data_IF_159703536742
#
_entry.id   IF_159703536742
#
_cell.length_a   1.000
_cell.length_b   1.000
_cell.length_c   1.000
_cell.angle_alpha   90.00
_cell.angle_beta   90.00
_cell.angle_gamma   90.00
#
_symmetry.space_group_name_H-M   'P 1'
#
loop_
_entity.id
_entity.type
_entity.pdbx_description
1 polymer ?
#
# COMPACT_ATOMS: atom_id res chain seq x y z
N UNK A 1 12.18 2.03 57.65
CA UNK A 1 12.32 3.13 57.10
C UNK A 1 11.34 3.23 56.39
N UNK A 2 10.19 3.64 56.68
CA UNK A 2 8.86 4.00 56.01
C UNK A 2 8.19 5.64 56.00
N UNK A 3 8.33 6.53 55.20
CA UNK A 3 8.02 7.44 54.81
C UNK A 3 6.82 7.52 53.85
N UNK A 4 5.67 8.09 54.02
CA UNK A 4 4.34 8.00 53.24
C UNK A 4 4.03 8.97 52.91
N UNK A 5 3.65 9.10 51.54
CA UNK A 5 2.99 10.24 50.51
C UNK A 5 1.39 10.79 51.04
N UNK A 6 2.01 12.23 50.16
CA UNK A 6 0.39 12.97 51.10
C UNK A 6 -0.05 12.96 49.93
N UNK A 7 -1.44 13.62 49.64
CA UNK A 7 -2.49 13.24 48.52
C UNK A 7 -2.88 14.78 47.88
N UNK A 8 -3.10 14.78 46.84
CA UNK A 8 -3.26 15.92 46.04
C UNK A 8 -4.97 16.52 46.26
N UNK A 9 -4.80 17.66 45.91
CA UNK A 9 -6.59 18.69 46.12
C UNK A 9 -7.09 18.79 44.89
N UNK A 10 -8.43 18.80 44.88
CA UNK A 10 -9.92 18.47 44.34
C UNK A 10 -10.52 19.78 43.52
N UNK A 11 -10.93 20.19 42.23
CA UNK A 11 -12.18 20.72 41.91
C UNK A 11 -11.54 21.72 41.29
N UNK A 12 -12.40 22.50 40.25
CA UNK A 12 -14.08 22.42 39.99
C UNK A 12 -14.22 22.17 38.18
N UNK A 13 -15.36 22.05 38.42
CA UNK A 13 -16.16 22.17 36.97
C UNK A 13 -16.30 23.35 36.45
N UNK A 14 -16.49 23.13 35.08
CA UNK A 14 -16.84 24.83 33.94
C UNK A 14 -17.84 24.22 33.39
N UNK A 15 -19.28 24.84 33.53
CA UNK A 15 -21.01 24.48 32.81
C UNK A 15 -20.57 25.24 31.45
N UNK A 16 -21.87 24.55 31.05
CA UNK A 16 -22.39 24.98 29.60
C UNK A 16 -23.06 26.57 29.74
N UNK A 17 -23.58 27.17 28.80
CA UNK A 17 -24.13 28.06 28.75
C UNK A 17 -24.52 28.57 27.33
N UNK A 18 -26.08 28.18 27.03
CA UNK A 18 -26.82 28.22 25.34
C UNK A 18 -27.27 29.78 26.07
N UNK A 19 -27.54 30.39 24.35
CA UNK A 19 -29.16 30.69 24.16
C UNK A 19 -28.75 31.16 22.55
N UNK A 20 -29.89 31.19 21.88
CA UNK A 20 -30.72 31.07 20.14
C UNK A 20 -31.29 31.89 20.30
N UNK A 21 -31.21 32.07 19.19
CA UNK A 21 -32.71 33.42 18.58
C UNK A 21 -32.97 34.53 18.48
N UNK A 22 -33.19 35.17 17.11
CA UNK A 22 -34.23 35.52 16.40
C UNK A 22 -34.23 36.28 15.18
N UNK A 23 -34.39 35.85 13.80
CA UNK A 23 -35.88 36.26 13.22
C UNK A 23 -35.97 37.37 12.46
N UNK A 24 -36.47 37.49 11.23
CA UNK A 24 -37.31 38.44 10.50
C UNK A 24 -36.90 38.99 9.11
N UNK A 25 -37.45 38.23 8.20
CA UNK A 25 -38.96 38.15 7.29
C UNK A 25 -38.55 39.55 6.35
N UNK A 26 -39.38 40.07 5.21
CA UNK A 26 -39.37 38.88 4.21
C UNK A 26 -39.69 40.25 2.83
N UNK A 27 -40.68 40.09 2.37
CA UNK A 27 -41.02 39.55 0.78
C UNK A 27 -41.51 40.41 -0.76
N UNK A 28 -40.76 39.11 -1.59
CA UNK A 28 -41.47 39.75 -2.97
C UNK A 28 -42.08 39.25 -3.84
N UNK A 29 -43.33 39.35 -4.28
CA UNK A 29 -44.26 38.36 -5.20
C UNK A 29 -44.58 38.66 -6.66
N UNK A 30 -44.39 37.89 -7.50
CA UNK A 30 -45.16 38.18 -8.81
C UNK A 30 -45.89 36.83 -9.08
N UNK A 31 -46.81 36.79 -9.73
CA UNK A 31 -47.98 35.85 -9.56
C UNK A 31 -47.93 35.43 -11.59
N UNK A 32 -49.19 34.49 -11.83
CA UNK A 32 -48.19 33.52 -12.61
C UNK A 32 -49.08 34.42 -14.46
N UNK A 33 -48.14 33.34 -15.06
CA UNK A 33 -48.52 33.14 -16.66
C UNK A 33 -49.08 32.27 -17.06
N UNK A 34 -50.29 32.09 -18.29
CA UNK A 34 -50.98 31.35 -18.28
C UNK A 34 -50.31 30.23 -19.83
N UNK A 35 -51.00 28.91 -19.75
CA UNK A 35 -50.51 27.64 -20.42
C UNK A 35 -50.64 28.33 -21.90
N UNK A 36 -49.39 27.72 -22.84
CA UNK A 36 -49.97 27.47 -24.31
C UNK A 36 -50.71 25.76 -24.69
N UNK A 37 -51.53 25.78 -24.80
CA UNK A 37 -51.99 24.30 -25.22
C UNK A 37 -51.42 22.92 -25.94
N UNK A 38 -51.48 22.03 -25.75
CA UNK A 38 -50.95 20.69 -25.69
C UNK A 38 -50.38 19.96 -27.31
N UNK A 39 -48.75 20.08 -26.96
CA UNK A 39 -48.21 19.27 -27.62
C UNK A 39 -48.20 17.91 -28.08
N UNK A 40 -48.40 17.26 -28.90
CA UNK A 40 -48.90 15.72 -29.69
C UNK A 40 -47.68 14.78 -28.98
N UNK A 41 -48.34 13.96 -28.04
CA UNK A 41 -47.30 12.90 -27.75
C UNK A 41 -47.00 11.96 -28.73
N UNK A 42 -45.31 11.70 -28.84
CA UNK A 42 -45.12 10.84 -29.22
C UNK A 42 -45.35 9.43 -28.77
N UNK A 43 -45.50 8.55 -29.68
CA UNK A 43 -45.60 7.12 -28.87
C UNK A 43 -44.82 6.83 -27.81
N UNK A 44 -44.49 6.63 -26.57
CA UNK A 44 -43.42 5.73 -24.98
C UNK A 44 -42.71 4.64 -25.61
N UNK A 45 -41.59 4.76 -26.06
CA UNK A 45 -40.65 3.70 -26.25
C UNK A 45 -40.83 2.69 -25.16
N UNK A 46 -40.94 1.26 -25.49
CA UNK A 46 -41.34 0.33 -24.12
C UNK A 46 -40.24 0.55 -22.78
N UNK A 47 -40.96 0.98 -21.90
CA UNK A 47 -40.34 1.20 -20.85
C UNK A 47 -39.50 -0.10 -20.42
N UNK A 48 -37.57 0.43 -20.79
CA UNK A 48 -36.85 -1.38 -20.55
C UNK A 48 -37.50 -1.63 -19.20
N UNK A 49 -37.46 -3.05 -18.75
CA UNK A 49 -37.94 -3.68 -17.31
C UNK A 49 -37.02 -3.05 -16.67
N UNK A 50 -37.17 -2.52 -15.22
CA UNK A 50 -36.10 -1.98 -14.53
C UNK A 50 -35.49 -3.32 -13.66
N UNK A 51 -33.99 -3.78 -14.66
CA UNK A 51 -32.97 -4.26 -14.38
C UNK A 51 -32.74 -4.64 -12.66
N UNK A 52 -32.80 -5.47 -11.90
CA UNK A 52 -32.95 -5.45 -10.56
C UNK A 52 -30.91 -5.08 -10.64
N UNK A 53 -30.80 -3.60 -9.77
CA UNK A 53 -29.96 -3.24 -9.96
C UNK A 53 -28.78 -4.15 -8.88
N UNK A 54 -28.65 -5.55 -9.23
CA UNK A 54 -26.94 -6.22 -8.14
C UNK A 54 -26.40 -4.96 -7.92
N UNK A 55 -26.64 -5.19 -5.85
CA UNK A 55 -25.55 -4.81 -5.55
C UNK A 55 -24.08 -5.03 -5.90
N UNK A 56 -22.79 -4.33 -5.54
CA UNK A 56 -21.76 -4.47 -4.85
C UNK A 56 -20.90 -6.19 -4.23
N UNK A 57 -20.16 -6.73 -4.48
CA UNK A 57 -20.00 -7.51 -4.36
C UNK A 57 -19.60 -7.43 -2.36
N UNK A 58 -19.31 -7.62 -1.34
CA UNK A 58 -18.85 -7.58 -0.10
C UNK A 58 -18.28 -8.60 0.37
N UNK A 59 -17.35 -8.27 1.34
CA UNK A 59 -17.08 -9.05 1.83
C UNK A 59 -18.40 -9.57 2.85
N UNK A 60 -18.52 -11.30 3.55
CA UNK A 60 -19.38 -11.42 4.37
C UNK A 60 -18.53 -11.39 5.92
N UNK A 61 -17.58 -11.83 5.80
CA UNK A 61 -16.39 -12.02 6.83
C UNK A 61 -15.19 -11.12 6.73
N UNK A 62 -14.73 -11.06 8.07
CA UNK A 62 -13.37 -9.99 7.50
C UNK A 62 -12.30 -11.11 7.23
N UNK A 63 -11.34 -11.20 6.43
CA UNK A 63 -10.47 -11.53 6.29
C UNK A 63 -9.55 -11.69 7.11
N UNK A 64 -9.33 -12.92 7.71
CA UNK A 64 -7.96 -13.10 8.31
C UNK A 64 -7.01 -14.34 8.27
N UNK A 65 -5.60 -14.43 8.99
CA UNK A 65 -4.57 -15.12 9.09
C UNK A 65 -4.00 -15.61 10.31
N UNK A 66 -3.77 -16.56 10.19
CA UNK A 66 -3.53 -17.66 11.47
C UNK A 66 -2.27 -17.43 11.82
N UNK A 67 -1.26 -17.19 13.01
CA UNK A 67 0.01 -17.19 13.35
C UNK A 67 0.27 -18.52 14.06
N UNK A 68 1.22 -19.31 14.27
CA UNK A 68 1.44 -20.64 14.86
C UNK A 68 3.12 -19.78 15.86
N UNK A 69 3.99 -18.65 15.02
CA UNK A 69 5.02 -18.01 15.78
C UNK A 69 5.46 -17.03 16.28
N UNK A 70 5.97 -16.81 17.15
CA UNK A 70 6.13 -15.12 17.90
C UNK A 70 6.86 -14.31 17.02
N UNK A 71 7.51 -15.17 16.03
CA UNK A 71 8.59 -14.08 14.70
C UNK A 71 7.45 -13.65 14.10
N UNK A 72 6.60 -14.48 13.43
CA UNK A 72 5.69 -13.80 12.76
C UNK A 72 4.63 -13.16 13.11
N UNK A 73 4.07 -13.05 14.12
CA UNK A 73 3.45 -12.70 14.95
C UNK A 73 4.27 -11.14 14.93
N UNK A 74 5.18 -11.17 15.11
CA UNK A 74 6.26 -9.73 15.75
C UNK A 74 6.38 -9.42 13.96
N UNK A 75 6.42 -9.85 13.33
CA UNK A 75 6.69 -9.73 11.62
C UNK A 75 5.80 -8.92 11.19
N UNK A 76 4.53 -9.51 11.39
CA UNK A 76 3.22 -8.34 11.31
C UNK A 76 2.82 -7.44 12.21
N UNK A 77 2.72 -7.53 13.79
CA UNK A 77 2.53 -6.56 14.44
C UNK A 77 3.50 -5.47 14.48
N UNK A 78 4.60 -5.57 14.20
CA UNK A 78 5.83 -4.68 14.90
C UNK A 78 6.05 -4.63 15.75
N UNK A 79 6.38 -3.58 16.13
CA UNK A 79 6.82 -2.79 17.78
C UNK A 79 6.86 -1.18 17.49
N UNK A 80 5.72 -1.12 18.98
CA UNK A 80 5.72 0.58 19.02
C UNK A 80 6.52 1.44 19.48
N UNK A 81 6.66 2.25 19.51
CA UNK A 81 7.62 3.20 19.83
C UNK A 81 6.96 3.28 21.16
N UNK A 82 8.75 2.82 22.07
CA UNK A 82 8.42 2.71 23.51
C UNK A 82 9.62 4.26 24.01
N UNK A 83 8.74 5.02 24.98
CA UNK A 83 9.19 6.31 25.52
C UNK A 83 9.91 6.69 26.43
N UNK A 84 9.65 5.06 27.65
CA UNK A 84 10.50 4.85 28.40
C UNK A 84 12.00 4.13 28.53
N UNK A 85 11.84 3.29 27.57
CA UNK A 85 12.95 2.86 26.73
C UNK A 85 13.92 3.73 25.69
N UNK A 86 13.40 4.74 25.32
CA UNK A 86 13.79 5.49 23.85
C UNK A 86 13.50 4.80 22.90
N UNK A 87 13.07 3.91 22.26
CA UNK A 87 12.94 2.92 21.75
C UNK A 87 12.38 3.02 20.88
N UNK A 88 12.80 3.08 19.42
CA UNK A 88 12.02 3.85 18.16
C UNK A 88 11.07 3.01 17.46
N UNK A 89 9.83 3.51 16.96
CA UNK A 89 8.89 2.14 16.46
C UNK A 89 9.43 1.13 15.35
N UNK A 90 9.03 0.12 15.42
CA UNK A 90 9.51 -0.60 14.21
C UNK A 90 8.07 -1.47 13.34
N UNK A 91 8.18 -0.90 12.56
CA UNK A 91 7.12 -1.23 11.44
C UNK A 91 6.91 -2.78 11.42
N UNK A 92 5.93 -3.05 11.21
CA UNK A 92 5.32 -4.58 11.30
C UNK A 92 4.69 -4.31 9.70
N UNK A 93 4.09 -5.51 9.12
CA UNK A 93 3.57 -5.91 7.73
C UNK A 93 2.04 -5.20 7.69
N UNK A 94 1.69 -5.18 8.88
CA UNK A 94 0.38 -4.39 8.50
C UNK A 94 0.54 -3.03 8.10
N UNK A 95 1.53 -2.16 8.97
CA UNK A 95 2.22 -0.46 8.15
C UNK A 95 2.16 -0.57 6.90
N UNK A 96 3.54 -1.77 6.57
CA UNK A 96 3.67 -1.99 5.01
C UNK A 96 2.95 -1.95 4.25
N UNK A 97 1.84 -3.07 4.24
CA UNK A 97 1.23 -2.85 3.75
C UNK A 97 -0.42 -1.95 3.74
N UNK A 98 -0.39 -0.98 4.57
CA UNK A 98 -1.29 0.08 4.17
C UNK A 98 -0.45 1.21 3.37
N UNK A 99 1.31 1.14 3.75
CA UNK A 99 2.04 1.92 2.86
C UNK A 99 2.08 1.81 1.09
N UNK A 100 2.19 0.68 0.99
CA UNK A 100 2.25 0.23 -0.08
C UNK A 100 0.29 0.43 -1.05
N UNK A 101 -0.96 0.01 -0.36
CA UNK A 101 -2.09 0.46 -0.19
C UNK A 101 -1.93 2.21 -0.86
N UNK A 102 -1.31 3.00 0.24
CA UNK A 102 -1.87 4.40 -0.21
C UNK A 102 -0.69 4.71 -1.38
N UNK A 103 0.46 4.02 -1.78
CA UNK A 103 1.54 4.22 -3.36
C UNK A 103 0.50 4.00 -4.31
N UNK A 104 -0.20 2.72 -4.22
CA UNK A 104 -1.23 2.08 -5.44
C UNK A 104 -2.34 2.90 -5.55
N UNK A 105 -2.75 3.41 -4.57
CA UNK A 105 -3.59 5.04 -4.81
C UNK A 105 -3.14 6.06 -5.85
N UNK A 106 -1.80 6.02 -5.77
CA UNK A 106 -1.36 7.30 -6.24
C UNK A 106 -1.10 7.06 -8.03
N UNK A 107 -1.07 5.50 -8.03
CA UNK A 107 -0.59 4.99 -9.48
C UNK A 107 -2.21 5.41 -10.25
N UNK A 108 -3.43 5.87 -9.53
CA UNK A 108 -4.33 6.33 -10.28
C UNK A 108 -4.37 7.67 -10.80
N UNK A 109 -3.29 8.46 -10.20
CA UNK A 109 -2.99 9.65 -10.49
C UNK A 109 -2.06 9.70 -11.71
N UNK A 110 -2.05 8.61 -12.10
CA UNK A 110 -0.70 8.23 -13.42
C UNK A 110 1.05 8.96 -12.97
N UNK A 111 0.92 8.61 -11.72
CA UNK A 111 2.17 8.86 -10.86
C UNK A 111 3.11 7.84 -11.39
N UNK A 112 4.51 8.39 -12.05
CA UNK A 112 5.30 6.97 -12.09
C UNK A 112 6.51 6.82 -11.50
N UNK A 113 6.39 7.34 -9.89
CA UNK A 113 7.32 7.05 -9.08
C UNK A 113 6.54 6.01 -7.94
N UNK A 114 5.08 6.00 -7.92
CA UNK A 114 4.44 5.30 -7.28
C UNK A 114 4.21 3.55 -8.27
N UNK A 115 4.31 4.02 -9.60
CA UNK A 115 4.22 2.60 -10.37
C UNK A 115 6.03 1.99 -10.41
N UNK A 116 6.64 2.97 -10.56
CA UNK A 116 8.32 2.14 -10.00
C UNK A 116 8.59 1.66 -8.73
N UNK A 117 8.00 2.06 -7.66
CA UNK A 117 8.12 1.67 -6.12
C UNK A 117 7.57 0.55 -6.43
N UNK A 118 6.48 0.01 -6.77
CA UNK A 118 5.27 -0.90 -6.55
C UNK A 118 6.02 -2.10 -7.44
N UNK A 119 6.71 -1.90 -8.35
CA UNK A 119 7.47 -2.52 -9.23
C UNK A 119 8.39 -3.20 -8.43
N UNK A 120 9.34 -2.28 -8.02
CA UNK A 120 10.75 -2.74 -7.17
C UNK A 120 10.33 -3.69 -6.07
N UNK A 121 9.51 -3.12 -5.13
CA UNK A 121 8.68 -3.95 -4.05
C UNK A 121 8.10 -5.39 -4.36
N UNK A 122 7.33 -5.47 -5.41
CA UNK A 122 6.84 -6.64 -5.98
C UNK A 122 7.65 -7.84 -6.11
N UNK A 123 8.75 -7.05 -7.10
CA UNK A 123 10.20 -7.76 -7.15
C UNK A 123 10.69 -8.49 -5.89
N UNK A 124 11.00 -7.72 -4.77
CA UNK A 124 12.14 -7.62 -3.88
C UNK A 124 11.21 -8.78 -3.16
N UNK A 125 9.79 -8.75 -2.76
CA UNK A 125 8.87 -9.43 -2.13
C UNK A 125 8.85 -10.74 -3.19
N UNK A 126 8.71 -10.92 -4.36
CA UNK A 126 8.72 -12.08 -4.55
C UNK A 126 9.99 -13.14 -4.33
N UNK A 127 11.40 -12.03 -4.52
CA UNK A 127 12.22 -12.77 -4.27
C UNK A 127 12.72 -13.39 -2.91
N UNK A 128 12.21 -12.82 -2.28
CA UNK A 128 12.19 -13.65 -0.88
C UNK A 128 11.26 -14.24 -0.51
N UNK A 129 10.43 -14.68 -1.10
CA UNK A 129 8.67 -15.84 -1.41
C UNK A 129 9.91 -16.93 -1.87
N UNK A 130 10.00 -16.81 -3.38
CA UNK A 130 10.83 -17.81 -3.85
C UNK A 130 11.43 -18.38 -3.22
N UNK A 131 12.72 -17.36 -2.36
CA UNK A 131 13.69 -18.18 -1.48
C UNK A 131 13.13 -19.22 -0.43
N UNK A 132 12.01 -18.27 0.41
CA UNK A 132 11.65 -19.33 0.96
C UNK A 132 11.20 -20.79 0.82
N UNK A 133 10.26 -20.71 -0.42
CA UNK A 133 9.24 -21.53 -1.37
C UNK A 133 10.36 -22.81 -1.46
N UNK A 134 11.62 -22.46 -2.17
CA UNK A 134 12.61 -23.44 -2.15
C UNK A 134 13.03 -24.22 -1.16
N UNK A 135 13.25 -23.43 -0.12
CA UNK A 135 13.64 -23.94 1.20
C UNK A 135 12.84 -25.14 1.76
N UNK A 136 11.72 -24.31 1.56
CA UNK A 136 10.25 -25.16 2.25
C UNK A 136 10.39 -26.66 1.35
N UNK A 137 10.28 -26.70 0.08
CA UNK A 137 10.30 -27.53 -0.86
C UNK A 137 11.36 -28.85 -0.51
N UNK A 138 12.29 -28.14 -0.33
CA UNK A 138 13.63 -29.41 -0.05
C UNK A 138 13.25 -30.11 0.77
N UNK A 139 12.76 -29.13 2.06
CA UNK A 139 13.23 -29.63 3.13
C UNK A 139 11.35 -30.71 3.46
N UNK A 140 10.81 -30.68 2.36
CA UNK A 140 9.52 -31.26 2.26
C UNK A 140 9.96 -32.29 1.68
N UNK A 141 10.61 -32.11 1.15
CA UNK A 141 10.81 -33.74 0.10
C UNK A 141 11.65 -35.02 0.90
N UNK A 142 12.70 -34.05 2.00
CA UNK A 142 13.51 -35.09 2.84
C UNK A 142 12.55 -35.62 3.74
N UNK A 143 11.56 -34.58 4.29
CA UNK A 143 10.69 -35.34 5.26
C UNK A 143 9.67 -36.36 4.41
N UNK A 144 9.37 -36.15 2.93
CA UNK A 144 8.97 -37.45 2.37
C UNK A 144 9.75 -38.36 2.23
N UNK A 145 11.25 -38.60 1.66
CA UNK A 145 12.18 -39.73 1.82
C UNK A 145 11.95 -40.43 3.57
N UNK A 146 12.02 -39.52 4.46
CA UNK A 146 11.91 -40.44 5.60
C UNK A 146 10.96 -41.27 6.07
N UNK A 147 9.75 -40.72 5.89
CA UNK A 147 8.46 -41.35 5.45
C UNK A 147 8.44 -42.19 4.95
N UNK A 148 8.86 -42.67 3.67
CA UNK A 148 9.28 -43.72 2.95
C UNK A 148 10.21 -45.12 3.75
N UNK A 149 11.03 -44.49 4.68
CA UNK A 149 11.78 -45.39 5.30
C UNK A 149 11.22 -45.59 6.79
N UNK A 150 9.89 -45.37 6.52
CA UNK A 150 8.59 -45.52 8.45
C UNK A 150 9.56 -44.76 8.96
N UNK A 151 9.91 -43.54 8.95
CA UNK A 151 10.01 -42.29 10.11
C UNK A 151 9.12 -41.03 9.55
N UNK A 152 7.96 -41.26 9.88
CA UNK A 152 7.19 -39.68 10.01
C UNK A 152 7.55 -38.82 10.52
N UNK A 153 7.74 -37.93 10.21
CA UNK A 153 8.05 -36.72 10.55
C UNK A 153 7.03 -35.71 10.35
N UNK A 154 6.24 -34.50 11.11
CA UNK A 154 5.45 -33.58 10.60
C UNK A 154 5.93 -32.38 11.52
N UNK A 155 5.93 -31.10 10.68
CA UNK A 155 5.93 -29.89 11.12
C UNK A 155 5.27 -29.19 12.41
N UNK A 156 5.63 -28.90 12.76
CA UNK A 156 5.44 -28.28 14.14
C UNK A 156 4.17 -27.47 14.25
N UNK A 157 3.50 -27.14 15.04
CA UNK A 157 2.50 -26.35 14.98
C UNK A 157 2.02 -25.66 16.60
N UNK A 158 1.45 -24.68 16.69
CA UNK A 158 1.34 -24.05 17.99
C UNK A 158 0.11 -24.41 18.79
N UNK A 159 -0.24 -24.70 19.70
CA UNK A 159 -1.07 -25.32 20.34
C UNK A 159 -2.36 -24.21 20.57
N UNK A 160 -1.76 -22.87 20.67
CA UNK A 160 -2.85 -21.63 20.95
C UNK A 160 -2.05 -20.87 19.77
N UNK A 161 -2.13 -21.03 18.52
CA UNK A 161 -1.99 -20.15 17.19
C UNK A 161 -2.61 -18.79 17.41
N UNK A 162 -2.34 -17.47 17.07
CA UNK A 162 -3.43 -16.38 17.20
C UNK A 162 -4.35 -16.13 15.91
N UNK A 163 -5.07 -15.95 15.78
CA UNK A 163 -5.93 -15.32 14.33
C UNK A 163 -5.55 -13.99 14.51
N UNK A 164 -5.30 -12.98 13.08
CA UNK A 164 -5.69 -11.87 12.84
C UNK A 164 -6.45 -11.43 12.56
N UNK A 165 -7.08 -10.43 12.30
CA UNK A 165 -7.95 -9.63 10.83
C UNK A 165 -6.60 -9.07 10.06
N UNK A 166 -6.83 -9.32 8.76
CA UNK A 166 -6.35 -8.50 7.93
C UNK A 166 -6.88 -6.81 7.64
N UNK A 167 -7.48 -6.92 7.50
CA UNK A 167 -8.49 -5.29 7.03
C UNK A 167 -7.74 -4.41 5.91
N UNK A 168 -7.20 -5.45 4.63
CA UNK A 168 -6.40 -5.05 3.68
C UNK A 168 -7.51 -5.20 3.08
N UNK A 169 -7.51 -3.77 1.90
CA UNK A 169 -8.59 -3.90 0.38
C UNK A 169 -7.63 -3.54 -0.48
N UNK A 170 -6.67 -4.31 -0.33
CA UNK A 170 -5.66 -3.50 -2.05
C UNK A 170 -4.69 -5.31 -2.25
N UNK A 171 -4.34 -5.02 -3.34
CA UNK A 171 -3.40 -6.60 -3.70
C UNK A 171 -2.21 -6.64 -2.93
N UNK A 172 -1.29 -5.60 -2.95
CA UNK A 172 -0.16 -5.49 -2.36
C UNK A 172 -0.54 -6.13 -0.79
N UNK A 173 -1.42 -5.69 0.18
CA UNK A 173 -1.81 -6.08 1.36
C UNK A 173 -2.02 -7.54 1.38
N UNK A 174 -2.73 -8.09 0.81
CA UNK A 174 -3.12 -9.67 0.51
C UNK A 174 -1.33 -10.73 0.69
N UNK A 175 -0.40 -9.66 -0.81
CA UNK A 175 0.62 -10.41 -0.78
C UNK A 175 1.38 -10.21 0.32
N UNK A 176 1.47 -8.87 1.01
CA UNK A 176 1.85 -9.11 2.29
C UNK A 176 1.46 -9.74 3.43
N UNK A 177 0.32 -10.21 3.24
CA UNK A 177 -0.20 -11.65 4.23
C UNK A 177 -0.14 -12.78 4.09
N UNK A 178 0.40 -12.88 2.38
CA UNK A 178 0.76 -14.35 2.13
C UNK A 178 2.30 -14.60 2.45
N UNK A 179 3.39 -13.53 2.43
CA UNK A 179 4.31 -13.67 2.62
C UNK A 179 4.52 -14.02 4.31
N UNK A 180 3.52 -13.04 4.73
CA UNK A 180 4.16 -13.57 6.76
C UNK A 180 3.82 -15.14 6.93
N UNK A 181 2.60 -15.39 6.07
CA UNK A 181 2.26 -17.23 6.23
C UNK A 181 2.81 -17.71 5.62
N UNK A 182 3.71 -17.75 4.58
CA UNK A 182 4.85 -18.41 4.35
C UNK A 182 6.09 -18.56 5.30
N UNK A 183 6.30 -17.04 5.34
CA UNK A 183 7.50 -16.94 6.82
C UNK A 183 7.24 -17.82 7.89
N UNK A 184 5.66 -17.41 8.55
CA UNK A 184 5.32 -18.31 9.69
C UNK A 184 5.91 -19.91 9.61
N UNK A 185 5.35 -20.61 8.56
CA UNK A 185 4.91 -21.95 7.79
C UNK A 185 7.07 -22.29 7.98
N UNK A 186 8.02 -21.11 7.54
CA UNK A 186 9.15 -21.64 7.42
C UNK A 186 9.91 -21.20 8.47
N UNK A 187 9.61 -20.64 9.60
CA UNK A 187 9.88 -20.79 10.82
C UNK A 187 9.63 -21.92 11.62
N UNK A 188 8.46 -22.20 11.35
CA UNK A 188 7.91 -24.20 11.96
C UNK A 188 8.96 -24.81 11.11
N UNK A 189 9.45 -25.05 10.16
CA UNK A 189 9.91 -26.08 9.73
C UNK A 189 11.37 -25.99 9.55
N UNK A 190 12.02 -24.62 10.46
CA UNK A 190 13.34 -24.79 10.86
C UNK A 190 13.23 -25.25 12.41
N UNK A 191 12.39 -24.58 13.10
CA UNK A 191 11.98 -25.45 14.44
C UNK A 191 12.00 -26.66 14.65
N UNK A 192 10.87 -27.58 13.89
CA UNK A 192 11.00 -28.38 13.75
C UNK A 192 12.40 -29.49 13.16
N UNK A 193 13.20 -28.82 12.11
CA UNK A 193 14.16 -29.49 11.73
C UNK A 193 15.33 -29.61 13.03
N UNK A 194 15.83 -27.93 13.83
CA UNK A 194 16.51 -28.52 15.21
C UNK A 194 15.77 -29.13 15.95
N UNK A 195 14.36 -29.06 16.55
CA UNK A 195 13.82 -30.36 17.64
C UNK A 195 14.47 -31.85 17.10
N UNK A 196 14.48 -32.09 15.57
CA UNK A 196 14.36 -33.47 15.27
C UNK A 196 15.72 -33.79 15.08
N UNK A 197 17.14 -32.83 15.68
CA UNK A 197 17.89 -33.19 15.40
C UNK A 197 18.62 -33.26 13.83
N UNK A 198 17.73 -32.23 12.83
CA UNK A 198 18.63 -32.27 11.68
C UNK A 198 19.26 -31.15 11.28
N UNK A 199 19.04 -30.36 12.04
CA UNK A 199 19.97 -29.15 12.16
C UNK A 199 20.32 -28.28 13.31
N UNK A 200 21.25 -27.93 13.84
CA UNK A 200 22.37 -27.08 14.53
C UNK A 200 21.17 -25.96 15.19
N UNK A 201 20.68 -25.77 16.25
CA UNK A 201 20.50 -24.55 17.04
C UNK A 201 20.57 -23.22 16.23
N UNK A 202 22.48 -23.21 15.97
CA UNK A 202 23.03 -22.07 15.62
C UNK A 202 22.28 -21.62 13.64
N UNK A 203 22.43 -22.75 13.62
CA UNK A 203 22.08 -22.95 11.75
C UNK A 203 20.67 -22.05 11.74
N UNK A 204 19.97 -23.02 12.80
CA UNK A 204 18.49 -22.63 12.42
C UNK A 204 18.19 -20.83 12.81
N UNK A 205 18.64 -20.70 13.83
CA UNK A 205 18.40 -19.22 14.27
C UNK A 205 19.09 -18.49 13.22
N UNK A 206 20.26 -18.34 12.80
CA UNK A 206 20.89 -18.08 11.52
C UNK A 206 20.01 -17.67 10.41
N UNK A 207 19.25 -19.48 9.93
CA UNK A 207 18.21 -19.07 9.07
C UNK A 207 16.97 -18.33 9.40
N UNK A 208 16.84 -18.31 10.31
CA UNK A 208 15.21 -17.57 10.70
C UNK A 208 15.70 -16.00 10.45
N UNK A 209 17.12 -16.16 11.15
CA UNK A 209 17.14 -14.06 10.90
C UNK A 209 17.63 -13.98 9.43
N UNK A 210 18.12 -14.53 8.80
CA UNK A 210 18.34 -14.27 7.32
C UNK A 210 17.02 -13.87 6.64
N UNK A 211 16.17 -14.80 6.87
CA UNK A 211 14.86 -14.05 6.05
C UNK A 211 14.57 -13.34 6.84
N UNK A 212 14.09 -13.03 8.08
CA UNK A 212 13.45 -12.41 9.22
C UNK A 212 14.16 -10.83 8.73
N UNK A 213 15.78 -10.60 8.44
CA UNK A 213 16.03 -9.50 8.24
C UNK A 213 15.74 -8.25 6.79
N UNK A 214 15.69 -10.13 5.73
CA UNK A 214 15.55 -9.56 4.33
C UNK A 214 13.96 -9.01 4.59
N UNK A 215 12.93 -9.47 4.81
CA UNK A 215 11.41 -8.80 4.93
C UNK A 215 11.32 -7.79 5.55
N UNK A 216 12.05 -7.50 7.07
CA UNK A 216 12.10 -5.65 7.76
C UNK A 216 12.85 -5.13 6.81
N UNK A 217 13.94 -5.27 5.79
CA UNK A 217 14.66 -4.54 5.24
C UNK A 217 13.91 -3.79 4.39
N UNK A 218 13.05 -4.66 3.65
CA UNK A 218 11.86 -4.31 2.54
C UNK A 218 10.81 -3.72 2.93
N UNK A 219 10.03 -4.03 4.32
CA UNK A 219 9.04 -3.15 4.88
C UNK A 219 9.74 -1.52 5.15
N UNK A 220 10.82 -1.20 5.72
CA UNK A 220 11.52 0.05 5.14
C UNK A 220 11.45 0.70 4.34
N UNK A 221 11.86 0.19 3.59
CA UNK A 221 12.00 1.05 2.03
C UNK A 221 10.84 1.98 1.92
N UNK A 222 9.53 1.19 1.61
CA UNK A 222 8.39 2.25 0.78
C UNK A 222 7.90 2.85 1.96
N UNK A 223 8.04 2.79 3.48
CA UNK A 223 7.99 4.15 4.60
C UNK A 223 8.57 5.08 3.99
N UNK A 224 9.78 5.22 3.66
CA UNK A 224 10.49 6.20 3.15
C UNK A 224 9.94 7.21 2.10
N UNK A 225 9.32 6.63 1.14
CA UNK A 225 9.14 6.62 0.11
C UNK A 225 7.39 7.24 0.18
N UNK A 226 6.31 7.22 0.79
CA UNK A 226 4.97 7.33 1.09
C UNK A 226 5.11 9.15 2.00
N UNK A 227 5.95 8.91 2.30
CA UNK A 227 6.30 10.06 3.86
C UNK A 227 6.61 11.34 2.83
N UNK A 228 7.43 11.37 1.24
CA UNK A 228 7.91 12.20 0.46
C UNK A 228 6.63 12.29 -0.49
N UNK A 229 6.10 11.52 -1.01
CA UNK A 229 5.45 11.09 -2.49
C UNK A 229 3.48 11.25 -1.58
N UNK A 230 3.25 11.20 -0.38
CA UNK A 230 2.38 11.64 0.12
C UNK A 230 2.54 13.34 0.75
N UNK A 231 3.28 14.26 0.39
CA UNK A 231 3.27 14.96 0.79
C UNK A 231 2.30 16.18 -0.53
N UNK A 232 2.01 17.71 0.23
CA UNK A 232 0.97 18.30 -0.66
C UNK A 232 1.37 18.40 -1.82
N UNK A 233 2.48 19.20 -1.68
CA UNK A 233 3.09 19.29 -2.98
C UNK A 233 3.92 18.45 -4.34
N UNK A 234 3.77 17.00 -3.46
CA UNK A 234 3.85 15.86 -4.62
C UNK A 234 2.71 15.35 -4.82
N UNK A 235 1.51 15.06 -4.28
CA UNK A 235 0.28 14.37 -4.43
C UNK A 235 -0.23 14.55 -5.65
N UNK A 236 -0.22 15.89 -6.61
CA UNK A 236 -0.60 15.76 -7.75
C UNK A 236 0.93 15.28 -9.34
N UNK A 237 2.00 15.08 -8.34
CA UNK A 237 2.72 14.70 -9.66
C UNK A 237 2.05 13.32 -10.50
N UNK A 238 2.34 13.66 -11.68
CA UNK A 238 2.08 12.38 -12.65
C UNK A 238 2.90 12.67 -13.46
N UNK A 239 3.10 11.83 -14.72
CA UNK A 239 3.98 11.42 -15.58
C UNK A 239 3.49 13.17 -17.22
N UNK A 240 2.55 13.60 -16.81
CA UNK A 240 2.46 15.31 -17.85
C UNK A 240 3.12 15.86 -17.15
N UNK A 241 3.93 15.99 -15.62
CA UNK A 241 4.55 17.04 -15.11
C UNK A 241 6.42 16.93 -15.77
N UNK A 242 5.97 16.05 -16.47
CA UNK A 242 7.47 15.63 -17.43
C UNK A 242 7.32 16.41 -18.74
N UNK A 243 6.46 16.20 -19.45
CA UNK A 243 6.27 16.90 -20.84
C UNK A 243 6.67 18.34 -20.66
N UNK A 244 7.02 18.55 -22.63
CA UNK A 244 6.76 20.22 -22.67
C UNK A 244 5.35 20.53 -22.54
N UNK A 245 5.47 22.29 -22.00
CA UNK A 245 4.45 22.46 -21.60
C UNK A 245 3.72 22.53 -20.01
N UNK A 246 4.51 21.92 -19.27
CA UNK A 246 4.85 21.80 -18.03
C UNK A 246 4.58 23.39 -17.32
N UNK A 247 3.67 23.44 -16.45
CA UNK A 247 4.18 24.82 -15.52
C UNK A 247 5.31 24.53 -14.77
N UNK A 248 5.43 25.66 -14.37
CA UNK A 248 6.85 25.81 -13.52
C UNK A 248 6.29 25.02 -11.70
N UNK A 249 5.42 24.97 -11.38
CA UNK A 249 5.17 23.82 -10.19
C UNK A 249 5.26 22.47 -10.60
N UNK A 250 4.68 22.09 -11.46
CA UNK A 250 5.25 20.39 -12.39
C UNK A 250 6.59 20.34 -12.43
N UNK A 251 7.40 21.16 -12.70
CA UNK A 251 8.99 21.43 -13.06
C UNK A 251 9.78 21.44 -11.43
N UNK A 252 9.15 22.17 -10.69
CA UNK A 252 9.37 21.96 -9.30
C UNK A 252 8.86 20.74 -8.68
N UNK A 253 8.14 19.92 -9.18
CA UNK A 253 7.75 18.64 -8.35
C UNK A 253 8.96 17.25 -9.07
N UNK A 254 9.02 17.98 -10.62
CA UNK A 254 9.71 16.96 -11.03
C UNK A 254 11.05 16.74 -10.36
N UNK A 255 12.03 17.79 -10.55
CA UNK A 255 13.00 18.23 -9.72
C UNK A 255 12.76 17.62 -8.63
N UNK A 256 12.35 17.72 -7.52
CA UNK A 256 12.23 17.40 -6.01
C UNK A 256 12.19 15.75 -6.44
N UNK A 257 11.42 15.07 -6.89
CA UNK A 257 10.95 13.72 -7.07
C UNK A 257 12.78 13.16 -8.16
N UNK A 258 12.79 13.73 -9.02
CA UNK A 258 14.44 13.07 -9.08
C UNK A 258 15.62 13.30 -8.29
N UNK A 259 15.25 14.51 -6.64
CA UNK A 259 16.37 14.68 -6.02
C UNK A 259 16.00 13.45 -5.19
N UNK A 260 14.74 13.04 -4.90
CA UNK A 260 14.43 12.34 -3.82
C UNK A 260 14.34 10.72 -4.26
N UNK A 261 14.31 10.22 -5.37
CA UNK A 261 14.10 9.29 -5.72
C UNK A 261 15.00 8.38 -6.59
N UNK A 262 15.77 9.66 -7.11
CA UNK A 262 16.63 9.16 -8.41
C UNK A 262 15.88 9.36 -10.39
N UNK A 263 16.64 9.54 -11.12
CA UNK A 263 16.41 9.21 -12.30
C UNK A 263 15.04 7.97 -12.71
N UNK A 264 14.34 8.10 -13.09
CA UNK A 264 12.87 7.18 -13.26
C UNK A 264 13.33 6.03 -14.24
N UNK A 265 13.25 5.12 -14.10
CA UNK A 265 13.67 4.34 -15.73
C UNK A 265 12.76 4.67 -17.16
N UNK A 266 13.27 4.64 -17.64
CA UNK A 266 12.45 5.00 -19.12
C UNK A 266 11.16 3.83 -19.55
N UNK A 267 11.65 2.97 -18.96
CA UNK A 267 10.15 1.66 -19.28
C UNK A 267 8.90 1.90 -18.28
N UNK A 268 9.45 2.45 -17.49
CA UNK A 268 8.45 2.67 -16.16
C UNK A 268 7.78 3.71 -16.83
N UNK A 269 8.45 4.71 -16.97
CA UNK A 269 8.01 6.23 -17.38
C UNK A 269 6.69 5.40 -18.64
N UNK A 270 7.01 5.83 -19.84
CA UNK A 270 6.85 5.33 -20.75
C UNK A 270 5.47 4.44 -20.78
N UNK A 271 5.65 3.42 -19.51
CA UNK A 271 4.29 2.50 -19.12
C UNK A 271 4.61 0.93 -20.12
N UNK A 272 5.86 0.80 -20.45
CA UNK A 272 6.19 -0.80 -21.16
C UNK A 272 7.06 -1.45 -19.86
N UNK A 273 7.25 -1.07 -18.43
CA UNK A 273 6.66 -1.66 -17.37
C UNK A 273 5.94 -1.28 -16.50
N UNK A 274 5.48 -1.91 -16.02
CA UNK A 274 3.69 -2.04 -15.60
C UNK A 274 4.24 -2.68 -14.13
N UNK A 275 3.87 -2.11 -12.62
CA UNK A 275 3.20 -2.83 -12.04
C UNK A 275 2.59 -3.76 -11.89
N UNK A 276 2.59 -5.06 -11.07
CA UNK A 276 1.70 -6.28 -11.40
C UNK A 276 0.10 -5.73 -11.17
N UNK A 277 -0.21 -4.90 -10.36
CA UNK A 277 -1.39 -4.12 -10.01
C UNK A 277 -0.96 -2.29 -9.67
N UNK A 278 -2.08 -1.64 -10.54
CA UNK A 278 -1.91 -0.48 -11.31
C UNK A 278 -3.45 -0.26 -11.03
N UNK A 279 -4.17 1.04 -10.53
CA UNK A 279 -4.94 1.81 -10.69
C UNK A 279 -4.74 3.27 -11.84
N UNK A 280 -3.89 3.01 -12.48
CA UNK A 280 -3.65 3.73 -14.04
C UNK A 280 -4.75 3.56 -14.91
N UNK A 281 -5.57 4.37 -15.38
CA UNK A 281 -6.56 4.13 -16.66
C UNK A 281 -6.23 5.03 -17.79
N UNK A 282 -4.87 5.59 -17.30
CA UNK A 282 -4.53 6.68 -18.64
C UNK A 282 -3.52 5.72 -19.67
N UNK A 283 -4.10 5.90 -21.43
CA UNK A 283 -3.42 4.77 -22.31
C UNK A 283 -2.87 5.88 -22.88
N UNK A 284 -1.72 6.28 -23.26
CA UNK A 284 -1.11 7.39 -23.86
C UNK A 284 -1.10 7.15 -25.19
N UNK A 285 -1.30 8.16 -26.15
CA UNK A 285 -1.49 8.54 -27.15
C UNK A 285 -0.10 7.87 -27.89
N UNK A 286 0.00 7.63 -29.35
CA UNK A 286 0.96 7.84 -29.90
C UNK A 286 2.29 8.98 -30.39
N UNK A 287 1.68 9.77 -29.99
CA UNK A 287 2.36 10.61 -30.20
C UNK A 287 2.66 11.72 -28.33
N UNK A 288 2.07 11.03 -27.90
CA UNK A 288 2.78 11.57 -26.18
C UNK A 288 3.53 10.13 -25.96
N UNK A 289 3.61 8.93 -26.57
CA UNK A 289 4.44 8.52 -25.84
C UNK A 289 5.90 8.32 -26.61
N UNK A 290 5.83 9.13 -28.10
CA UNK A 290 6.94 9.52 -28.54
C UNK A 290 7.66 10.86 -28.09
N UNK A 291 6.62 11.82 -27.00
CA UNK A 291 7.22 12.98 -26.23
C UNK A 291 7.67 12.21 -24.88
N UNK A 292 7.49 11.18 -24.61
CA UNK A 292 7.83 10.25 -23.19
C UNK A 292 8.53 9.51 -23.74
N UNK A 293 9.25 9.44 -24.54
CA UNK A 293 10.60 8.70 -25.22
C UNK A 293 11.56 10.10 -25.27
N UNK A 294 11.40 10.73 -25.57
CA UNK A 294 12.19 11.90 -26.00
C UNK A 294 12.67 12.51 -24.70
N UNK A 295 11.61 13.04 -23.97
CA UNK A 295 11.83 14.19 -22.81
C UNK A 295 13.01 13.59 -22.29
N UNK A 296 13.50 14.32 -21.12
CA UNK A 296 14.56 14.14 -19.73
C UNK A 296 14.16 13.81 -19.03
N UNK A 297 14.48 12.96 -18.06
CA UNK A 297 14.22 12.86 -16.79
C UNK A 297 15.16 13.39 -15.67
N UNK A 298 16.16 14.04 -16.55
CA UNK A 298 17.04 14.09 -15.19
C UNK A 298 16.47 15.68 -14.67
N UNK A 299 17.54 15.94 -13.30
CA UNK A 299 17.03 17.37 -12.93
C UNK A 299 17.07 18.59 -13.76
N UNK A 300 17.82 18.24 -14.11
CA UNK A 300 18.29 19.46 -15.36
C UNK A 300 17.87 19.29 -16.97
N UNK A 301 16.47 19.20 -17.23
CA UNK A 301 15.60 19.51 -17.90
C UNK A 301 15.05 20.76 -18.28
N UNK A 302 15.87 21.91 -18.58
CA UNK A 302 15.90 22.53 -19.09
C UNK A 302 14.66 22.93 -20.72
N UNK A 303 14.43 24.06 -21.27
CA UNK A 303 13.34 23.78 -22.01
C UNK A 303 13.62 23.32 -22.98
N UNK A 304 13.29 22.69 -24.29
CA UNK A 304 13.75 22.53 -25.34
C UNK A 304 14.11 23.54 -26.01
N UNK A 305 15.34 23.41 -26.60
CA UNK A 305 15.46 24.77 -27.44
C UNK A 305 14.52 25.17 -28.55
N UNK A 306 14.54 27.00 -28.24
CA UNK A 306 12.94 26.61 -29.35
C UNK A 306 13.48 26.29 -30.83
N UNK A 307 12.19 26.02 -31.66
CA UNK A 307 12.50 25.13 -32.73
C UNK A 307 12.32 26.41 -33.93
N UNK A 308 13.50 26.04 -34.41
CA UNK A 308 13.96 27.03 -35.56
C UNK A 308 13.04 26.88 -36.86
N UNK A 309 11.98 27.56 -36.85
CA UNK A 309 10.78 27.70 -37.83
C UNK A 309 9.68 28.17 -37.40
N UNK A 310 9.94 29.54 -37.19
CA UNK A 310 9.26 30.95 -37.37
C UNK A 310 9.68 32.43 -37.23
N UNK A 311 10.52 32.83 -38.18
CA UNK A 311 10.73 34.09 -38.45
C UNK A 311 10.29 33.91 -39.65
N UNK A 312 9.56 34.06 -40.35
CA UNK A 312 8.99 35.37 -41.42
C UNK A 312 7.62 36.24 -40.96
#
# INVERSE_FOLDING_TARGET
>A
MSTPRAPAPSMPEHANTESAMTAQDAPSSLGPVPDPAPAISAPAAPARPAGSSLGQLVDETPDAMTLHTQDAYRMFTGRAADPASNAPAIPGGRRFAAVLKAIWYLSANDNPYADWILIRVYQSLSGIRSQMGQVIEEREAEFERLRRRGLALSVLASRSPVTVELGFRSPYGYATAEAIVEFDYHVRMVKTLVLKDRMSDETGRAEIRAIGRGLRALFLEPIRWERNLLREEMLPLSRRDFLPGADEAARQRVRAAVALFGELPRKVFTGEEAPRHSQRRVTPTAAELRLMQQVSLGADAGPPPPSEGQLL
#
